data_IF_053070706190
#
_entry.id   IF_053070706190
#
_cell.length_a   1.000
_cell.length_b   1.000
_cell.length_c   1.000
_cell.angle_alpha   90.00
_cell.angle_beta   90.00
_cell.angle_gamma   90.00
#
_symmetry.space_group_name_H-M   'P 1'
#
loop_
_entity.id
_entity.type
_entity.pdbx_description
1 polymer ?
#
# COMPACT_ATOMS: atom_id res chain seq x y z
N UNK A 1 8.70 -11.34 -4.21
CA UNK A 1 8.64 -9.98 -4.03
C UNK A 1 9.12 -9.56 -2.36
N UNK A 2 10.00 -8.91 -2.08
CA UNK A 2 10.39 -8.97 -0.39
C UNK A 2 8.88 -8.16 -0.09
N UNK A 3 8.21 -8.16 0.91
CA UNK A 3 7.47 -7.21 1.54
C UNK A 3 7.95 -6.80 3.32
N UNK A 4 8.29 -5.53 2.81
CA UNK A 4 8.61 -4.55 3.59
C UNK A 4 7.85 -3.87 4.13
N UNK A 5 7.99 -3.54 5.61
CA UNK A 5 6.88 -2.37 6.65
C UNK A 5 6.15 -1.68 5.53
N UNK A 6 6.61 -0.33 4.88
CA UNK A 6 6.51 0.20 4.41
C UNK A 6 5.84 -0.66 2.57
N UNK A 7 6.20 -1.26 1.86
CA UNK A 7 5.18 -2.20 1.65
C UNK A 7 3.68 -2.98 2.05
N UNK A 8 3.63 -2.96 2.87
CA UNK A 8 3.02 -3.84 3.87
C UNK A 8 1.57 -2.98 4.24
N UNK A 9 2.46 -1.58 4.40
CA UNK A 9 1.51 -0.43 4.80
C UNK A 9 0.53 0.02 3.24
N UNK A 10 1.34 0.07 2.04
CA UNK A 10 0.86 0.41 0.75
C UNK A 10 -0.20 -0.58 0.51
N UNK A 11 -0.05 -1.88 0.94
CA UNK A 11 -1.19 -3.09 0.38
C UNK A 11 -2.09 -3.08 1.75
N UNK A 12 -2.18 -2.71 2.52
CA UNK A 12 -3.01 -2.35 3.93
C UNK A 12 -4.19 -1.09 3.03
N UNK A 13 -3.46 0.10 2.84
CA UNK A 13 -3.73 1.11 2.32
C UNK A 13 -5.04 0.18 1.26
N UNK A 14 -4.47 0.02 0.24
CA UNK A 14 -5.56 -0.59 -1.25
C UNK A 14 -6.04 -1.70 -0.62
N UNK A 15 -6.32 -2.24 0.70
CA UNK A 15 -7.00 -3.79 1.09
C UNK A 15 -8.22 -2.67 1.43
N UNK A 16 -7.65 -1.40 2.19
CA UNK A 16 -9.04 -0.47 2.64
C UNK A 16 -9.65 0.35 2.10
N UNK A 17 -9.27 0.36 0.32
CA UNK A 17 -10.07 1.29 -0.38
C UNK A 17 -9.25 2.64 -0.85
N UNK A 18 -8.02 2.22 -0.43
CA UNK A 18 -7.55 3.80 -1.15
C UNK A 18 -6.54 3.47 -2.14
N UNK A 19 -7.01 3.84 -3.50
CA UNK A 19 -6.80 3.54 -5.02
C UNK A 19 -5.74 4.74 -5.79
N UNK A 20 -5.18 5.77 -5.22
CA UNK A 20 -4.39 6.54 -5.78
C UNK A 20 -3.57 6.94 -5.28
N UNK A 21 -2.23 8.04 -5.38
CA UNK A 21 -1.42 8.16 -4.75
C UNK A 21 -1.34 8.88 -3.68
N UNK A 22 -2.11 9.78 -3.75
CA UNK A 22 -1.99 10.77 -2.71
C UNK A 22 -2.54 10.51 -1.57
N UNK A 23 -3.92 9.64 -1.93
CA UNK A 23 -5.08 8.88 -0.58
C UNK A 23 -3.57 7.87 0.10
N UNK A 24 -3.43 6.84 -0.69
CA UNK A 24 -2.30 5.96 -0.14
C UNK A 24 -1.57 7.38 0.44
N UNK A 25 -0.57 7.92 0.22
CA UNK A 25 0.42 9.01 1.00
C UNK A 25 -0.45 9.40 2.25
N UNK A 26 -1.55 9.79 2.34
CA UNK A 26 -2.72 10.46 3.52
C UNK A 26 -3.07 9.60 4.26
N UNK A 27 -2.64 8.19 3.69
CA UNK A 27 -3.50 6.82 4.68
C UNK A 27 -2.32 6.27 5.41
N UNK A 28 -1.24 5.90 5.18
CA UNK A 28 0.12 5.30 5.07
C UNK A 28 1.20 6.20 6.02
N UNK A 29 1.17 7.87 5.49
CA UNK A 29 2.12 8.77 6.36
C UNK A 29 3.05 8.44 5.35
N UNK A 30 3.36 7.61 4.17
CA UNK A 30 4.42 7.54 3.30
C UNK A 30 4.89 8.56 2.69
N UNK A 31 5.93 8.81 2.01
CA UNK A 31 6.28 9.89 1.15
C UNK A 31 6.00 9.53 -0.03
N UNK A 32 5.94 10.19 -1.22
CA UNK A 32 5.72 9.90 -2.74
C UNK A 32 7.25 8.81 -3.03
N UNK A 33 8.16 9.17 -2.39
CA UNK A 33 9.52 8.66 -3.07
C UNK A 33 9.16 7.22 -2.58
N UNK A 34 8.39 7.10 -1.68
CA UNK A 34 8.52 5.56 -1.14
C UNK A 34 7.14 4.70 -1.43
N UNK A 35 6.03 5.76 -1.93
CA UNK A 35 5.14 4.77 -2.64
C UNK A 35 4.83 4.45 -3.67
N UNK A 36 5.09 5.31 -4.79
CA UNK A 36 5.26 5.49 -5.87
C UNK A 36 6.52 4.32 -6.58
N UNK A 37 7.52 4.28 -6.15
CA UNK A 37 8.23 2.94 -6.14
C UNK A 37 8.05 1.66 -5.84
N UNK A 38 6.90 1.36 -4.91
CA UNK A 38 6.05 0.00 -4.68
C UNK A 38 5.03 0.00 -5.02
N UNK A 39 4.54 1.22 -5.81
CA UNK A 39 3.25 0.87 -6.87
C UNK A 39 3.58 0.48 -8.07
N UNK A 40 4.81 0.96 -8.39
CA UNK A 40 5.00 0.37 -10.00
C UNK A 40 5.75 -1.10 -9.43
N UNK A 41 6.63 -1.72 -8.36
CA UNK A 41 6.86 -3.00 -7.83
C UNK A 41 5.41 -3.88 -7.89
N UNK A 42 4.61 -3.80 -7.34
CA UNK A 42 3.63 -4.23 -7.08
C UNK A 42 2.54 -4.71 -8.37
N UNK A 43 2.92 -3.85 -9.53
CA UNK A 43 2.29 -3.59 -10.90
C UNK A 43 3.31 -4.84 -11.32
N UNK A 44 4.08 -4.46 -11.45
CA UNK A 44 5.52 -5.06 -12.30
C UNK A 44 5.26 -7.22 -11.68
N UNK A 45 4.59 -7.01 -10.54
CA UNK A 45 4.84 -8.35 -9.79
C UNK A 45 2.93 -8.87 -10.47
N UNK A 46 2.10 -7.96 -10.69
CA UNK A 46 0.98 -8.51 -10.64
C UNK A 46 0.10 -8.43 -9.86
N UNK A 47 0.48 -7.93 -8.61
CA UNK A 47 -0.50 -7.36 -7.28
C UNK A 47 -1.50 -6.44 -7.71
N UNK A 48 -1.41 -5.22 -8.80
CA UNK A 48 -1.83 -4.31 -8.91
C UNK A 48 -2.14 -4.21 -10.38
N UNK A 49 -3.30 -3.47 -10.88
CA UNK A 49 -3.65 -3.01 -11.95
C UNK A 49 -3.92 -1.89 -11.54
N UNK A 50 -3.32 -1.33 -12.76
CA UNK A 50 -3.24 0.00 -12.88
C UNK A 50 -4.16 1.03 -13.87
N UNK A 51 -5.01 2.16 -13.78
CA UNK A 51 -5.57 2.74 -14.80
C UNK A 51 -5.83 4.32 -14.66
N UNK A 52 -5.61 5.01 -15.98
CA UNK A 52 -6.48 6.42 -15.59
C UNK A 52 -7.33 7.00 -15.75
N UNK A 53 -7.52 7.84 -14.88
CA UNK A 53 -9.06 8.49 -14.94
C UNK A 53 -9.22 9.19 -16.21
N UNK A 54 -10.08 8.93 -16.59
CA UNK A 54 -11.05 9.83 -17.21
C UNK A 54 -11.01 10.88 -17.72
N UNK A 55 -10.34 11.84 -18.53
CA UNK A 55 -9.78 12.94 -18.42
C UNK A 55 -11.45 13.65 -18.16
N UNK A 56 -12.55 13.72 -18.55
CA UNK A 56 -13.73 14.12 -17.82
C UNK A 56 -13.76 14.38 -16.45
N UNK A 57 -13.72 13.22 -16.24
CA UNK A 57 -13.67 13.47 -14.21
C UNK A 57 -12.92 14.79 -13.95
N UNK A 58 -11.21 14.34 -14.14
CA UNK A 58 -10.23 15.04 -13.83
C UNK A 58 -10.29 16.34 -14.13
N UNK A 59 -11.09 16.80 -15.15
CA UNK A 59 -11.45 18.14 -15.54
C UNK A 59 -12.67 18.87 -14.52
N UNK A 60 -13.98 18.05 -14.40
CA UNK A 60 -14.47 18.53 -13.48
C UNK A 60 -14.13 19.33 -12.34
N UNK A 61 -12.98 18.39 -11.48
CA UNK A 61 -12.82 18.80 -10.59
C UNK A 61 -11.05 19.60 -10.71
N UNK A 62 -11.11 20.00 -11.87
CA UNK A 62 -10.02 21.27 -11.80
C UNK A 62 -8.34 20.46 -11.46
N UNK A 63 -8.46 19.23 -11.49
CA UNK A 63 -7.43 18.63 -11.65
C UNK A 63 -6.52 18.05 -12.49
N UNK A 64 -5.14 17.99 -12.52
CA UNK A 64 -4.82 17.01 -13.20
C UNK A 64 -5.03 15.57 -13.11
N UNK A 65 -5.52 14.49 -14.77
CA UNK A 65 -5.83 13.22 -14.03
C UNK A 65 -5.29 12.38 -12.90
N UNK A 66 -5.82 11.09 -12.32
CA UNK A 66 -5.72 10.10 -11.37
C UNK A 66 -5.27 8.93 -12.23
N UNK A 67 -4.02 8.20 -11.19
CA UNK A 67 -3.61 7.37 -11.88
C UNK A 67 -4.23 6.40 -10.49
N UNK A 68 -5.05 5.16 -10.93
CA UNK A 68 -5.71 4.38 -9.97
C UNK A 68 -5.06 3.07 -9.72
N UNK A 69 -5.26 2.67 -9.01
CA UNK A 69 -4.45 1.07 -8.08
C UNK A 69 -5.41 0.64 -7.71
N UNK A 70 -5.84 -1.06 -8.42
CA UNK A 70 -6.41 -1.93 -7.50
C UNK A 70 -5.76 -3.02 -7.24
N UNK A 71 -6.06 -4.27 -6.42
CA UNK A 71 -5.37 -5.12 -5.96
C UNK A 71 -6.65 -6.32 -6.74
N UNK A 72 -5.04 -7.14 -7.31
CA UNK A 72 -5.55 -8.36 -8.27
C UNK A 72 -5.95 -9.34 -7.33
N UNK A 73 -6.42 -10.80 -7.70
CA UNK A 73 -6.49 -11.61 -6.93
C UNK A 73 -5.24 -12.05 -6.06
N UNK A 74 -4.03 -12.03 -6.61
CA UNK A 74 -2.94 -12.47 -6.14
C UNK A 74 -2.47 -11.62 -5.22
N UNK A 75 -2.82 -10.24 -5.56
CA UNK A 75 -2.42 -9.36 -4.92
C UNK A 75 -2.66 -8.66 -3.51
N UNK A 76 -4.78 -9.11 -3.87
CA UNK A 76 -5.25 -8.77 -2.15
C UNK A 76 -4.52 -10.31 -1.41
N UNK A 77 -4.69 -11.99 -2.13
CA UNK A 77 -3.55 -12.73 -1.02
C UNK A 77 -2.57 -12.36 -0.68
N UNK A 78 -1.26 -11.40 -1.59
CA UNK A 78 0.14 -11.30 -0.89
C UNK A 78 -0.33 -9.93 0.03
N UNK A 79 -1.06 -9.48 -0.08
CA UNK A 79 -1.89 -8.13 0.89
C UNK A 79 -2.20 -9.09 2.25
N UNK A 80 -2.88 -9.68 1.99
CA UNK A 80 -3.51 -10.24 3.38
C UNK A 80 -2.74 -10.96 4.14
N UNK A 81 -1.85 -11.91 3.46
CA UNK A 81 -0.86 -12.27 4.20
C UNK A 81 0.22 -11.33 4.79
N UNK A 82 0.63 -10.22 4.35
CA UNK A 82 1.54 -9.09 4.64
C UNK A 82 0.88 -8.63 6.09
N UNK A 83 -0.10 -8.35 5.89
CA UNK A 83 -0.88 -7.64 7.07
C UNK A 83 -0.64 -8.91 8.04
N UNK A 84 -1.45 -9.67 7.94
CA UNK A 84 -1.42 -11.30 8.87
C UNK A 84 0.26 -11.12 9.90
N UNK A 85 0.95 -11.22 9.16
CA UNK A 85 2.71 -11.39 9.28
C UNK A 85 2.89 -10.62 10.06
N UNK A 86 2.58 -9.33 9.95
CA UNK A 86 2.67 -7.76 11.05
C UNK A 86 2.00 -7.96 12.00
N UNK A 87 0.90 -8.14 12.06
CA UNK A 87 -0.02 -8.23 13.11
C UNK A 87 0.75 -9.16 13.81
N UNK A 88 1.11 -10.20 13.46
CA UNK A 88 1.31 -11.31 14.76
C UNK A 88 2.81 -10.88 15.30
N UNK A 89 3.80 -10.48 14.21
CA UNK A 89 4.80 -9.40 15.03
C UNK A 89 4.77 -8.67 15.92
N UNK A 90 3.63 -7.79 15.83
CA UNK A 90 2.73 -6.67 17.11
C UNK A 90 2.48 -7.80 18.35
N UNK A 91 2.31 -9.04 18.20
CA UNK A 91 1.65 -9.70 19.30
C UNK A 91 2.93 -10.37 20.06
N UNK A 92 4.22 -9.70 19.50
CA UNK A 92 5.31 -11.09 20.11
C UNK A 92 5.41 -10.17 21.82
N UNK A 93 5.65 -11.10 22.35
CA UNK A 93 5.58 -10.40 23.88
C UNK A 93 7.25 -10.05 23.76
N UNK A 94 6.84 -8.55 24.96
CA UNK A 94 8.58 -8.04 24.98
C UNK A 94 9.36 -9.32 26.07
N UNK A 95 10.34 -8.88 25.99
CA UNK A 95 11.18 -9.77 26.81
C UNK A 95 11.08 -9.57 27.81
N UNK A 96 11.19 -10.68 29.04
CA UNK A 96 11.00 -10.65 30.34
C UNK A 96 12.43 -10.82 30.94
N UNK A 97 12.72 -10.03 32.36
CA UNK A 97 13.74 -10.24 32.93
C UNK A 97 14.61 -9.20 32.22
N UNK A 98 14.87 -8.28 31.55
CA UNK A 98 15.73 -7.57 30.73
C UNK A 98 15.89 -6.07 31.17
N UNK A 99 16.37 -5.75 32.77
CA UNK A 99 16.30 -4.71 33.43
C UNK A 99 17.88 -3.72 32.55
N UNK A 100 17.71 -3.06 32.58
CA UNK A 100 18.74 -1.80 32.05
C UNK A 100 19.77 -1.96 31.07
N UNK A 101 18.21 -2.04 29.83
CA UNK A 101 18.40 -2.43 28.56
C UNK A 101 17.96 -1.52 27.58
#
# INVERSE_FOLDING_TARGET
>A
MRLTYPTTLVLQALLQGHHHGFDIMDATGLPSGTVYPILRRLDAEGCVRSRWEKPGEARKEQRPPRRYYELTSHGRSVATEAVDRYRALQEVPAPVGRPGR
#
